data_IF_774329645350
#
_entry.id   IF_774329645350
#
_cell.length_a   1.000
_cell.length_b   1.000
_cell.length_c   1.000
_cell.angle_alpha   90.00
_cell.angle_beta   90.00
_cell.angle_gamma   90.00
#
_symmetry.space_group_name_H-M   'P 1'
#
loop_
_entity.id
_entity.type
_entity.pdbx_description
1 polymer ?
#
# COMPACT_ATOMS: atom_id res chain seq x y z
N UNK A 1 24.40 4.89 -19.29
CA UNK A 1 23.76 3.24 -19.63
C UNK A 1 22.43 3.60 -18.60
N UNK A 2 21.46 3.15 -19.28
CA UNK A 2 20.42 2.80 -18.45
C UNK A 2 19.84 1.42 -18.30
N UNK A 3 19.35 1.42 -16.92
CA UNK A 3 19.15 -0.17 -16.38
C UNK A 3 17.46 -0.17 -16.47
N UNK A 4 17.20 -1.19 -16.64
CA UNK A 4 15.35 -1.93 -16.39
C UNK A 4 15.25 -2.65 -15.87
N UNK A 5 13.99 -2.29 -14.51
CA UNK A 5 13.92 -3.42 -13.87
C UNK A 5 12.74 -3.82 -14.01
N UNK A 6 12.11 -4.86 -13.73
CA UNK A 6 11.15 -5.36 -14.56
C UNK A 6 10.47 -6.67 -13.23
N UNK A 7 9.04 -5.81 -13.00
CA UNK A 7 8.41 -6.51 -11.91
C UNK A 7 7.45 -7.81 -12.27
N UNK A 8 7.20 -8.79 -11.70
CA UNK A 8 6.41 -10.19 -11.69
C UNK A 8 5.66 -10.34 -10.36
N UNK A 9 5.82 -11.36 -9.65
CA UNK A 9 5.24 -11.49 -8.84
C UNK A 9 5.07 -10.78 -7.53
N UNK A 10 5.78 -10.24 -7.47
CA UNK A 10 6.29 -8.50 -6.46
C UNK A 10 6.31 -7.85 -6.49
N UNK A 11 5.28 -6.62 -5.82
CA UNK A 11 5.29 -5.64 -6.00
C UNK A 11 6.30 -4.75 -5.62
N UNK A 12 7.20 -5.37 -4.52
CA UNK A 12 8.00 -4.29 -4.48
C UNK A 12 9.42 -4.55 -4.41
N UNK A 13 9.79 -5.47 -5.12
CA UNK A 13 11.18 -6.14 -5.51
C UNK A 13 11.12 -6.68 -6.77
N UNK A 14 12.24 -5.60 -8.21
CA UNK A 14 11.98 -6.26 -9.16
C UNK A 14 12.42 -7.75 -9.28
N UNK A 15 12.63 -8.78 -10.29
CA UNK A 15 12.61 -9.69 -10.16
C UNK A 15 13.78 -9.91 -11.17
N UNK A 16 13.72 -9.19 -12.43
CA UNK A 16 14.66 -9.00 -14.08
C UNK A 16 15.03 -7.33 -13.49
N UNK A 17 16.67 -7.58 -13.87
CA UNK A 17 17.35 -6.40 -14.15
C UNK A 17 17.74 -6.43 -15.57
N UNK A 18 17.14 -5.90 -16.67
CA UNK A 18 18.18 -5.26 -17.81
C UNK A 18 19.08 -4.50 -17.81
N UNK A 19 20.57 -4.64 -17.97
CA UNK A 19 21.36 -3.60 -18.16
C UNK A 19 23.12 -4.30 -18.78
N UNK A 20 23.19 -3.08 -19.78
CA UNK A 20 24.28 -3.24 -20.49
C UNK A 20 24.45 -4.58 -21.16
N UNK A 21 23.48 -4.55 -22.02
CA UNK A 21 22.80 -6.01 -22.76
C UNK A 21 22.32 -6.98 -22.35
N UNK A 22 23.25 -7.31 -20.93
CA UNK A 22 22.82 -8.09 -20.01
C UNK A 22 21.30 -8.51 -19.63
N UNK A 23 20.88 -9.61 -18.81
CA UNK A 23 19.79 -9.88 -18.12
C UNK A 23 20.19 -10.41 -17.12
N UNK A 24 19.58 -10.71 -16.05
CA UNK A 24 20.25 -10.70 -14.31
C UNK A 24 18.60 -11.05 -14.20
N UNK A 25 19.20 -12.05 -12.70
CA UNK A 25 17.54 -12.47 -11.73
C UNK A 25 18.42 -12.10 -10.45
N UNK A 26 17.14 -11.22 -9.72
CA UNK A 26 17.89 -11.00 -8.58
C UNK A 26 16.59 -12.43 -7.82
N UNK A 27 17.34 -12.66 -6.68
CA UNK A 27 16.67 -13.32 -5.68
C UNK A 27 16.34 -12.84 -4.36
N UNK A 28 15.49 -12.85 -3.62
CA UNK A 28 15.09 -12.26 -2.43
C UNK A 28 14.47 -13.50 -1.04
N UNK A 29 14.57 -12.32 -0.52
CA UNK A 29 13.74 -13.41 0.68
C UNK A 29 12.27 -13.15 0.97
N UNK A 30 11.58 -13.92 1.84
CA UNK A 30 10.11 -13.58 1.85
C UNK A 30 9.66 -12.10 2.10
N UNK A 31 10.34 -11.08 2.45
CA UNK A 31 9.92 -9.69 2.17
C UNK A 31 10.28 -8.86 1.51
N UNK A 32 10.69 -9.45 0.38
CA UNK A 32 11.39 -8.79 -1.11
C UNK A 32 13.03 -8.38 -0.70
N UNK A 33 13.78 -8.14 0.42
CA UNK A 33 14.99 -8.21 0.44
C UNK A 33 16.24 -9.29 -0.58
N UNK A 34 16.30 -8.40 -1.52
CA UNK A 34 17.62 -8.85 -2.86
C UNK A 34 18.60 -9.53 -1.53
N UNK A 35 18.89 -10.32 -2.04
CA UNK A 35 20.02 -11.59 -0.95
C UNK A 35 21.03 -11.94 -2.31
N UNK A 36 20.38 -12.31 -3.96
CA UNK A 36 21.68 -12.54 -4.81
C UNK A 36 20.89 -11.95 -5.77
N UNK A 37 22.08 -11.95 -6.76
CA UNK A 37 21.67 -10.98 -8.12
C UNK A 37 22.61 -11.99 -9.08
N UNK A 38 21.81 -12.98 -10.03
CA UNK A 38 22.59 -13.83 -10.76
C UNK A 38 22.71 -13.59 -12.51
N UNK A 39 23.64 -13.76 -13.20
CA UNK A 39 23.30 -13.55 -14.21
C UNK A 39 22.79 -14.68 -15.15
N UNK A 40 21.68 -14.28 -16.02
CA UNK A 40 20.81 -15.26 -16.27
C UNK A 40 21.21 -16.10 -17.56
N UNK A 41 22.74 -15.89 -18.25
CA UNK A 41 23.31 -16.41 -19.06
C UNK A 41 24.25 -17.39 -18.63
N UNK A 42 24.81 -16.93 -18.06
CA UNK A 42 26.62 -17.65 -17.11
C UNK A 42 25.94 -18.36 -15.92
N UNK A 43 24.81 -18.11 -15.11
CA UNK A 43 24.37 -18.69 -13.92
C UNK A 43 25.44 -17.91 -12.56
N UNK A 44 26.04 -17.30 -13.05
CA UNK A 44 27.32 -16.35 -12.19
C UNK A 44 26.12 -15.56 -11.03
N UNK A 45 26.81 -15.38 -10.00
CA UNK A 45 26.43 -14.64 -9.08
C UNK A 45 27.30 -13.32 -9.18
N UNK A 46 26.84 -12.19 -9.52
CA UNK A 46 27.30 -11.34 -9.46
C UNK A 46 26.80 -10.33 -8.35
N UNK A 47 26.15 -9.89 -7.74
CA UNK A 47 26.05 -9.91 -6.30
C UNK A 47 25.43 -10.62 -5.16
N UNK A 48 26.06 -10.45 -4.11
CA UNK A 48 25.33 -11.48 -3.05
C UNK A 48 25.47 -9.95 -1.54
N UNK A 49 24.09 -10.35 -1.22
CA UNK A 49 24.06 -9.38 0.24
C UNK A 49 23.37 -9.91 1.33
N UNK A 50 23.64 -9.74 2.56
CA UNK A 50 23.28 -10.14 3.37
C UNK A 50 22.62 -8.85 4.44
N UNK A 51 21.46 -9.10 5.25
CA UNK A 51 21.15 -8.28 6.33
C UNK A 51 20.97 -8.49 7.57
N UNK A 52 20.84 -7.91 8.56
CA UNK A 52 20.84 -8.07 9.97
C UNK A 52 18.86 -8.31 9.60
N UNK A 53 18.07 -8.67 10.52
CA UNK A 53 17.05 -8.46 11.36
C UNK A 53 16.49 -7.27 11.22
N UNK A 54 17.01 -5.95 11.38
CA UNK A 54 16.72 -4.82 10.94
C UNK A 54 16.70 -4.19 9.89
N UNK A 55 17.43 -4.84 8.70
CA UNK A 55 17.89 -4.86 7.51
C UNK A 55 19.39 -4.15 6.78
N UNK A 56 19.78 -4.22 8.30
CA UNK A 56 21.71 -3.29 7.74
C UNK A 56 22.54 -4.44 7.34
N UNK A 57 23.03 -3.77 6.01
CA UNK A 57 23.35 -4.37 5.01
C UNK A 57 25.05 -4.77 6.25
N UNK A 58 25.07 -6.33 6.26
CA UNK A 58 26.14 -6.67 7.30
C UNK A 58 27.14 -7.06 5.98
N UNK A 59 27.29 -7.53 4.87
CA UNK A 59 27.82 -8.11 3.59
C UNK A 59 27.37 -7.67 1.95
N UNK A 60 28.47 -7.12 1.48
CA UNK A 60 27.80 -6.93 -0.01
C UNK A 60 28.94 -7.35 -1.12
N UNK A 61 29.08 -8.05 -1.64
CA UNK A 61 29.66 -8.38 -2.59
C UNK A 61 30.08 -7.38 -3.75
N UNK A 62 29.20 -6.51 -4.16
CA UNK A 62 29.35 -5.74 -5.15
C UNK A 62 28.51 -4.77 -5.05
N UNK A 63 28.85 -3.88 -4.19
CA UNK A 63 27.80 -2.07 -3.46
C UNK A 63 27.62 -1.38 -5.07
N UNK A 64 26.82 -0.53 -4.95
CA UNK A 64 26.02 -0.24 -6.37
C UNK A 64 25.67 -0.89 -7.78
N UNK A 65 25.21 -2.31 -7.62
CA UNK A 65 25.28 -3.02 -9.24
C UNK A 65 24.00 -2.37 -8.95
N UNK A 66 23.14 -2.45 -8.15
CA UNK A 66 21.48 -2.45 -8.14
C UNK A 66 20.73 -1.67 -6.94
N UNK A 67 19.60 -0.83 -6.96
CA UNK A 67 19.72 0.52 -5.84
C UNK A 67 18.69 -0.26 -4.88
N UNK A 68 17.97 -1.16 -5.15
CA UNK A 68 17.10 -2.11 -4.27
C UNK A 68 18.05 -2.70 -2.47
N UNK A 69 17.38 -2.67 -1.63
CA UNK A 69 17.93 -3.08 -0.45
C UNK A 69 16.36 -4.07 0.38
N UNK A 70 16.77 -3.97 1.59
CA UNK A 70 16.18 -4.58 2.82
C UNK A 70 14.34 -4.02 2.17
N UNK A 71 13.58 -5.23 2.34
CA UNK A 71 12.13 -5.10 2.19
C UNK A 71 12.20 -4.75 0.87
N UNK A 72 12.74 -4.59 -0.09
CA UNK A 72 12.53 -3.72 -1.87
C UNK A 72 13.25 -2.37 -1.48
N UNK A 73 12.98 -1.65 -0.34
CA UNK A 73 12.84 -0.36 -0.56
C UNK A 73 14.66 0.22 -1.03
N UNK A 74 14.42 1.28 -1.87
CA UNK A 74 16.09 2.02 -2.19
C UNK A 74 17.30 2.34 -1.34
N UNK A 75 18.30 1.66 -1.34
CA UNK A 75 19.10 1.76 -0.47
C UNK A 75 20.11 2.67 -1.11
N UNK A 76 20.61 3.67 -0.21
CA UNK A 76 21.52 4.77 -0.05
C UNK A 76 22.65 4.33 0.52
N UNK A 77 24.20 3.84 -0.20
CA UNK A 77 25.39 3.51 -0.14
C UNK A 77 25.90 4.30 1.44
N UNK A 78 25.86 6.02 1.09
CA UNK A 78 26.36 6.48 1.90
C UNK A 78 25.59 6.99 3.41
N UNK A 79 24.43 7.18 2.67
CA UNK A 79 23.50 7.63 4.12
C UNK A 79 22.90 6.02 5.22
N UNK A 80 23.50 5.12 4.43
CA UNK A 80 22.70 3.80 5.14
C UNK A 80 21.32 3.96 5.47
N UNK A 81 20.68 4.85 5.04
CA UNK A 81 19.13 4.79 4.63
C UNK A 81 18.33 3.92 3.99
N UNK A 82 17.28 3.60 4.01
CA UNK A 82 16.45 2.81 3.08
C UNK A 82 15.12 3.92 2.53
N UNK A 83 14.76 4.11 1.95
CA UNK A 83 13.71 4.76 1.11
C UNK A 83 12.77 3.90 0.96
N UNK A 84 11.33 4.02 1.47
CA UNK A 84 10.41 3.74 1.29
C UNK A 84 9.50 4.44 1.15
N UNK A 85 8.59 4.79 0.10
CA UNK A 85 7.74 5.65 -0.75
C UNK A 85 7.78 7.08 0.21
N UNK A 86 6.90 7.11 1.00
CA UNK A 86 7.25 8.82 1.85
C UNK A 86 8.38 8.79 2.92
N UNK A 87 8.99 7.72 3.29
CA UNK A 87 9.49 7.62 4.54
C UNK A 87 11.18 7.01 4.06
N UNK A 88 11.86 7.71 4.56
CA UNK A 88 13.60 7.04 4.83
C UNK A 88 13.36 5.78 6.03
N UNK A 89 13.95 4.61 6.00
CA UNK A 89 14.31 3.99 7.64
C UNK A 89 15.78 3.70 7.90
N UNK A 90 15.47 4.17 8.75
CA UNK A 90 17.08 3.96 9.28
C UNK A 90 17.38 2.44 10.22
N UNK A 91 18.01 1.91 9.39
CA UNK A 91 18.25 0.37 9.94
C UNK A 91 19.07 0.29 11.17
N UNK A 92 20.18 0.93 11.34
CA UNK A 92 20.57 1.01 12.48
C UNK A 92 20.13 1.31 13.97
N UNK A 93 19.13 2.43 13.49
CA UNK A 93 17.92 2.45 14.71
C UNK A 93 16.51 1.75 14.74
N UNK A 94 16.35 1.04 13.91
CA UNK A 94 15.64 0.57 13.90
C UNK A 94 14.06 1.19 13.48
N UNK A 95 14.02 2.21 13.24
CA UNK A 95 13.45 2.85 12.76
C UNK A 95 13.04 3.94 11.81
N UNK A 96 11.92 4.67 11.42
CA UNK A 96 11.53 5.59 10.47
C UNK A 96 12.59 7.30 10.89
N UNK A 97 12.49 7.84 10.40
CA UNK A 97 13.94 9.17 10.29
C UNK A 97 13.03 10.10 10.89
N UNK A 98 11.72 9.87 10.01
CA UNK A 98 10.72 11.24 10.23
C UNK A 98 9.26 10.61 11.13
N UNK A 99 8.67 11.32 11.43
CA UNK A 99 6.94 10.77 12.08
C UNK A 99 6.66 10.27 11.21
N UNK A 100 5.90 9.42 11.61
CA UNK A 100 4.51 8.87 11.07
C UNK A 100 3.74 9.97 10.23
N UNK A 101 3.33 10.82 8.67
CA UNK A 101 2.76 11.39 8.30
C UNK A 101 1.47 11.38 8.77
N UNK A 102 0.68 10.00 9.26
CA UNK A 102 -0.60 9.63 9.87
C UNK A 102 -0.87 9.67 11.30
N UNK A 103 0.10 10.12 11.71
CA UNK A 103 0.64 10.11 13.31
C UNK A 103 0.20 8.62 13.99
N UNK A 104 -0.62 8.41 15.04
CA UNK A 104 -1.23 7.58 15.76
C UNK A 104 -2.28 6.46 15.08
N UNK A 105 -2.54 7.28 13.60
CA UNK A 105 -3.65 6.36 12.94
C UNK A 105 -2.83 5.26 12.13
N UNK A 106 -1.49 5.08 12.40
CA UNK A 106 -0.82 4.13 11.96
C UNK A 106 -0.93 2.97 12.86
N UNK A 107 -1.50 3.12 13.98
CA UNK A 107 -1.81 1.90 14.85
C UNK A 107 -0.57 2.11 16.14
N UNK A 108 0.50 2.39 16.02
CA UNK A 108 1.50 2.58 16.79
C UNK A 108 1.61 3.97 17.56
N UNK A 109 2.02 3.55 18.66
CA UNK A 109 1.92 4.84 20.02
C UNK A 109 3.44 5.48 19.66
N UNK A 110 4.59 4.62 18.76
CA UNK A 110 5.12 5.51 18.66
C UNK A 110 5.86 5.46 16.96
N UNK A 111 5.11 7.23 17.00
CA UNK A 111 5.43 7.66 15.95
C UNK A 111 6.64 7.12 14.88
N UNK A 112 7.46 7.07 15.48
CA UNK A 112 9.14 6.43 14.79
C UNK A 112 8.80 5.27 14.66
N UNK A 113 7.91 4.28 14.92
CA UNK A 113 8.41 3.03 14.87
C UNK A 113 8.24 2.23 13.75
N UNK A 114 9.25 1.07 13.41
CA UNK A 114 8.93 0.53 12.12
C UNK A 114 8.33 -1.06 12.45
N UNK A 115 6.78 -0.80 11.93
CA UNK A 115 6.16 -2.32 11.91
C UNK A 115 6.39 -3.02 13.37
N UNK A 116 5.40 -2.27 14.23
CA UNK A 116 5.80 -2.74 15.49
C UNK A 116 6.76 -3.33 16.27
N UNK A 117 7.80 -2.54 15.80
CA UNK A 117 9.11 -3.59 15.95
C UNK A 117 9.16 -5.42 15.99
N UNK A 118 8.54 -5.17 14.81
CA UNK A 118 8.54 -6.61 13.89
C UNK A 118 8.96 -7.13 12.65
N UNK A 119 10.18 -6.01 12.24
CA UNK A 119 10.74 -6.03 11.32
C UNK A 119 11.06 -7.35 10.49
N UNK A 120 11.32 -8.71 11.00
CA UNK A 120 11.67 -9.93 10.48
C UNK A 120 10.18 -10.96 9.79
N UNK A 121 9.20 -10.12 10.33
CA UNK A 121 7.93 -10.67 9.65
C UNK A 121 6.95 -9.69 9.18
N UNK A 122 7.22 -8.41 9.17
CA UNK A 122 6.23 -7.48 9.01
C UNK A 122 7.00 -6.61 7.81
N UNK A 123 6.61 -5.90 7.10
CA UNK A 123 7.18 -4.77 5.67
C UNK A 123 6.11 -3.67 5.98
N UNK A 124 6.39 -2.19 5.88
CA UNK A 124 6.04 -1.27 5.43
C UNK A 124 6.11 -0.73 4.39
N UNK A 125 6.01 -1.28 2.94
CA UNK A 125 6.48 -0.64 1.80
C UNK A 125 6.37 1.18 1.26
N UNK A 126 5.14 1.39 1.76
CA UNK A 126 5.11 2.42 0.81
C UNK A 126 5.47 3.65 2.09
N UNK A 127 5.52 3.29 3.20
CA UNK A 127 5.57 4.02 4.83
C UNK A 127 4.18 4.56 4.99
N UNK A 128 3.19 3.79 4.45
CA UNK A 128 1.63 4.93 4.48
C UNK A 128 0.30 3.55 4.24
N UNK A 129 -0.70 3.91 4.36
CA UNK A 129 -2.32 2.74 4.52
C UNK A 129 -3.43 3.36 3.82
N UNK A 130 -4.05 2.46 3.02
CA UNK A 130 -5.53 2.90 2.44
C UNK A 130 -6.50 2.35 3.21
N UNK A 131 -7.40 2.99 3.37
CA UNK A 131 -8.45 2.97 4.59
C UNK A 131 -9.74 3.21 3.81
N UNK A 132 -10.95 2.36 4.63
CA UNK A 132 -12.21 2.43 4.13
C UNK A 132 -12.80 3.16 5.25
N UNK A 133 -13.61 3.84 5.02
CA UNK A 133 -14.45 5.12 5.90
C UNK A 133 -15.84 5.04 6.04
N UNK A 134 -16.92 4.74 6.91
CA UNK A 134 -18.18 5.01 6.80
C UNK A 134 -18.82 5.60 7.92
N UNK A 135 -19.95 6.57 7.00
CA UNK A 135 -20.59 7.34 8.34
C UNK A 135 -22.31 7.09 7.85
N UNK A 136 -22.60 7.80 8.62
CA UNK A 136 -24.36 7.76 8.64
C UNK A 136 -24.67 9.03 6.93
N UNK A 137 -25.58 8.57 5.96
CA UNK A 137 -26.13 9.25 5.01
C UNK A 137 -26.84 10.46 5.76
N UNK A 138 -26.38 11.41 4.64
CA UNK A 138 -26.94 12.77 5.42
C UNK A 138 -28.32 12.62 5.17
N UNK A 139 -28.80 12.00 3.73
CA UNK A 139 -30.59 12.76 3.26
C UNK A 139 -31.38 11.23 3.17
N UNK A 140 -30.42 9.80 3.76
CA UNK A 140 -31.23 8.72 3.28
C UNK A 140 -30.80 8.23 4.58
N UNK A 141 -31.69 7.21 4.58
CA UNK A 141 -31.51 6.06 6.09
C UNK A 141 -30.28 5.41 5.54
N UNK A 142 -29.38 4.77 6.07
CA UNK A 142 -28.52 4.06 6.19
C UNK A 142 -26.96 4.70 6.17
N UNK A 143 -25.98 4.27 6.00
CA UNK A 143 -24.63 4.49 5.68
C UNK A 143 -24.09 4.65 4.71
N UNK A 144 -22.77 5.62 4.46
CA UNK A 144 -22.36 5.63 3.08
C UNK A 144 -20.73 5.34 3.51
N UNK A 145 -20.03 4.61 2.50
CA UNK A 145 -18.62 4.52 2.41
C UNK A 145 -18.18 4.91 1.59
N UNK A 146 -17.01 4.97 2.08
CA UNK A 146 -15.58 5.60 0.98
C UNK A 146 -14.61 5.24 0.95
N UNK A 147 -13.60 5.13 0.17
CA UNK A 147 -12.04 5.01 0.20
C UNK A 147 -11.34 6.19 0.27
N UNK A 148 -10.55 6.34 1.31
CA UNK A 148 -9.58 7.18 2.14
C UNK A 148 -8.18 6.91 1.54
N UNK A 149 -7.69 8.01 0.51
CA UNK A 149 -6.17 7.82 0.47
C UNK A 149 -5.79 8.80 1.33
N UNK A 150 -4.89 8.11 2.35
CA UNK A 150 -4.40 8.62 3.47
C UNK A 150 -3.30 9.42 2.99
N UNK A 151 -2.10 9.33 1.87
CA UNK A 151 -1.39 9.97 1.51
C UNK A 151 -1.58 11.36 0.14
N UNK A 152 -2.78 11.10 0.00
CA UNK A 152 -3.43 12.89 -0.72
C UNK A 152 -4.57 12.80 0.49
N UNK A 153 -4.71 12.72 1.23
CA UNK A 153 -5.72 12.96 2.48
C UNK A 153 -7.32 13.27 1.36
N UNK A 154 -7.22 12.46 0.47
CA UNK A 154 -8.77 12.66 -0.75
C UNK A 154 -9.56 11.40 -0.49
N UNK A 155 -10.63 11.65 -0.18
CA UNK A 155 -11.63 10.33 -0.62
C UNK A 155 -11.87 10.12 -1.92
N UNK A 156 -12.32 8.97 -2.17
CA UNK A 156 -12.83 8.55 -3.42
C UNK A 156 -13.79 7.63 -3.13
N UNK A 157 -15.24 8.11 -3.67
CA UNK A 157 -16.59 7.55 -3.43
C UNK A 157 -17.70 8.66 -4.52
N UNK A 158 -19.00 8.24 -4.35
CA UNK A 158 -20.30 8.16 -5.21
C UNK A 158 -19.97 10.24 -4.63
N UNK A 159 -19.73 10.95 -4.96
CA UNK A 159 -19.63 12.46 -5.03
C UNK A 159 -21.17 13.11 -5.47
N UNK A 160 -21.67 12.11 -5.84
CA UNK A 160 -23.16 13.09 -6.02
C UNK A 160 -24.23 11.78 -6.00
N UNK A 161 -25.05 12.12 -5.13
CA UNK A 161 -26.85 10.98 -4.90
C UNK A 161 -27.10 11.30 -4.16
N UNK A 162 -26.73 11.71 -3.15
CA UNK A 162 -27.23 12.08 -1.15
C UNK A 162 -25.97 12.38 -0.52
N UNK A 163 -25.06 12.74 -1.10
CA UNK A 163 -23.67 13.43 -0.02
C UNK A 163 -23.46 14.63 -0.81
N UNK A 164 -23.31 16.03 -0.21
CA UNK A 164 -22.91 17.49 -1.01
C UNK A 164 -21.67 16.87 -0.56
N UNK A 165 -21.01 17.48 -1.83
CA UNK A 165 -19.13 18.27 -1.94
C UNK A 165 -18.24 17.05 -1.88
N UNK A 166 -17.76 15.93 -2.51
CA UNK A 166 -17.03 15.51 -1.96
C UNK A 166 -15.67 16.17 -1.22
N UNK A 167 -15.44 17.61 -0.57
CA UNK A 167 -13.92 17.77 0.02
C UNK A 167 -14.58 18.55 1.45
N UNK A 168 -15.98 18.48 1.49
CA UNK A 168 -16.68 18.98 2.77
C UNK A 168 -16.99 18.32 3.76
N UNK A 169 -16.79 16.78 3.26
CA UNK A 169 -17.72 16.43 4.61
C UNK A 169 -17.02 14.24 4.39
N UNK A 170 -16.42 13.99 3.63
CA UNK A 170 -15.47 13.29 3.91
C UNK A 170 -13.66 13.30 4.35
N UNK A 171 -13.75 13.18 5.54
CA UNK A 171 -12.67 13.96 6.22
C UNK A 171 -11.18 12.65 6.28
N UNK A 172 -12.09 11.42 6.51
CA UNK A 172 -10.98 10.15 6.58
C UNK A 172 -11.37 9.79 7.98
N UNK A 173 -9.93 9.08 8.66
CA UNK A 173 -9.54 8.40 9.84
C UNK A 173 -9.70 9.99 10.86
N UNK A 174 -9.89 9.56 12.16
CA UNK A 174 -10.50 10.85 13.09
C UNK A 174 -11.67 11.79 12.91
N UNK A 175 -12.23 11.59 12.14
CA UNK A 175 -13.55 12.34 11.63
C UNK A 175 -14.85 11.19 11.68
N UNK A 176 -14.59 10.40 10.67
CA UNK A 176 -15.58 9.29 10.44
C UNK A 176 -15.19 7.49 10.64
N UNK A 177 -15.78 6.97 10.81
CA UNK A 177 -15.25 5.42 11.48
C UNK A 177 -14.80 4.70 9.98
N UNK A 178 -13.18 4.78 10.40
CA UNK A 178 -12.54 4.06 9.26
C UNK A 178 -11.51 2.96 9.62
N UNK A 179 -11.83 1.95 9.19
CA UNK A 179 -10.64 0.80 9.19
C UNK A 179 -10.32 0.54 8.50
N UNK A 180 -8.37 0.57 8.77
CA UNK A 180 -7.29 0.14 7.98
C UNK A 180 -7.51 -1.37 7.05
N UNK A 181 -7.61 -1.40 5.97
CA UNK A 181 -7.36 -2.39 4.86
C UNK A 181 -6.46 -3.36 5.12
N UNK A 182 -6.29 -4.60 5.75
CA UNK A 182 -4.48 -5.43 5.45
C UNK A 182 -4.51 -5.60 4.34
N UNK A 183 -3.44 -6.11 3.84
CA UNK A 183 -2.82 -6.40 2.32
C UNK A 183 -3.20 -5.47 0.97
N UNK A 184 -3.28 -4.09 1.79
CA UNK A 184 -3.48 -2.74 0.82
C UNK A 184 -2.19 -2.16 0.25
N UNK A 185 -0.98 -2.74 1.17
CA UNK A 185 0.08 -1.86 0.99
C UNK A 185 0.68 -2.37 -0.44
N UNK A 186 1.23 -0.79 -1.39
CA UNK A 186 2.16 -1.17 -2.78
C UNK A 186 0.34 -1.06 -3.75
N UNK A 187 -0.91 -1.15 -3.18
CA UNK A 187 -2.25 -1.51 -4.29
C UNK A 187 -2.98 -0.26 -4.21
N UNK A 188 -2.14 0.70 -3.71
CA UNK A 188 -3.05 1.81 -3.37
C UNK A 188 -3.69 2.67 -4.66
N UNK A 189 -2.52 2.78 -5.44
CA UNK A 189 -2.99 3.97 -6.53
C UNK A 189 -4.13 2.99 -7.82
N UNK A 190 -3.89 1.67 -7.73
CA UNK A 190 -5.09 0.77 -8.55
C UNK A 190 -6.46 0.21 -7.76
N UNK A 191 -6.35 0.69 -6.66
CA UNK A 191 -7.40 0.49 -5.80
C UNK A 191 -8.27 2.09 -6.05
N UNK A 192 -7.37 3.04 -6.00
CA UNK A 192 -7.73 4.44 -6.23
C UNK A 192 -8.35 4.81 -7.76
N UNK A 193 -7.62 3.79 -8.49
CA UNK A 193 -8.10 3.93 -9.95
C UNK A 193 -9.11 3.33 -10.32
N UNK A 194 -9.27 2.37 -9.92
CA UNK A 194 -10.60 1.39 -10.06
C UNK A 194 -11.88 2.18 -9.03
N UNK A 195 -11.39 2.75 -8.09
CA UNK A 195 -12.77 3.53 -7.72
C UNK A 195 -13.30 4.82 -8.43
N UNK A 196 -12.32 5.49 -8.88
CA UNK A 196 -12.47 6.87 -9.52
C UNK A 196 -13.28 6.24 -10.81
N UNK A 197 -12.70 5.08 -11.64
CA UNK A 197 -13.25 4.84 -12.94
C UNK A 197 -14.63 4.27 -12.42
N UNK A 198 -15.00 3.84 -11.58
CA UNK A 198 -16.39 3.01 -11.44
C UNK A 198 -17.06 3.83 -10.39
N UNK A 199 -16.88 4.99 -9.58
CA UNK A 199 -17.57 5.74 -8.81
C UNK A 199 -18.13 6.79 -10.47
N UNK A 200 -19.60 7.12 -9.23
CA UNK A 200 -21.00 7.67 -10.34
C UNK A 200 -21.16 7.14 -11.19
N UNK A 201 -20.87 5.60 -11.95
CA UNK A 201 -21.58 5.27 -12.71
C UNK A 201 -22.56 4.01 -12.14
N UNK A 202 -23.20 4.13 -10.95
CA UNK A 202 -24.42 3.65 -10.43
C UNK A 202 -25.92 4.77 -10.70
N UNK A 203 -26.71 4.34 -11.32
CA UNK A 203 -27.89 4.74 -11.76
C UNK A 203 -28.84 3.39 -10.60
N UNK A 204 -29.45 4.25 -8.84
CA UNK A 204 -30.40 3.22 -8.45
C UNK A 204 -31.86 2.87 -9.35
N UNK A 205 -31.63 1.70 -9.57
CA UNK A 205 -33.17 0.96 -10.21
C UNK A 205 -33.16 -0.76 -9.67
N UNK A 206 -34.16 -1.19 -9.09
CA UNK A 206 -33.89 -1.71 -8.01
C UNK A 206 -34.50 -3.53 -9.14
N UNK A 207 -35.31 -2.68 -10.21
CA UNK A 207 -35.50 -3.29 -11.54
C UNK A 207 -34.51 -3.33 -13.13
N UNK A 208 -33.29 -2.74 -13.04
CA UNK A 208 -32.47 -2.40 -13.99
C UNK A 208 -31.59 -3.95 -14.43
N UNK A 209 -31.70 -4.23 -15.74
CA UNK A 209 -31.17 -5.76 -15.95
C UNK A 209 -29.50 -5.43 -16.57
N UNK A 210 -29.18 -4.71 -16.01
CA UNK A 210 -27.74 -4.19 -16.35
C UNK A 210 -26.59 -4.01 -15.10
N UNK A 211 -25.77 -5.52 -15.35
CA UNK A 211 -25.17 -5.96 -14.42
C UNK A 211 -23.75 -5.49 -13.18
N UNK A 212 -23.96 -4.04 -13.60
CA UNK A 212 -22.91 -3.52 -12.78
C UNK A 212 -23.07 -1.71 -12.73
N UNK A 213 -24.10 -1.92 -11.55
CA UNK A 213 -24.30 -0.76 -10.59
C UNK A 213 -23.86 -1.32 -9.23
N UNK A 214 -22.66 -0.22 -8.85
CA UNK A 214 -21.84 -0.63 -7.69
C UNK A 214 -22.48 0.43 -6.68
N UNK A 215 -23.16 0.42 -5.72
CA UNK A 215 -23.08 0.86 -4.91
C UNK A 215 -21.97 1.43 -4.05
N UNK A 216 -21.77 3.10 -2.85
CA UNK A 216 -20.69 2.67 -2.39
C UNK A 216 -19.94 1.69 -2.19
N UNK A 217 -20.79 0.96 -1.25
CA UNK A 217 -20.44 -0.78 -0.82
C UNK A 217 -20.18 -2.13 -1.62
N UNK A 218 -20.12 -2.12 -2.42
CA UNK A 218 -19.84 -2.90 -3.85
C UNK A 218 -19.54 -2.62 -4.57
N UNK A 219 -18.69 -1.08 -4.47
CA UNK A 219 -17.63 -0.54 -5.42
C UNK A 219 -16.41 -0.59 -4.48
N UNK A 220 -16.33 -1.06 -2.77
CA UNK A 220 -15.79 -1.01 -2.17
C UNK A 220 -15.16 -2.93 -2.28
N UNK A 221 -16.28 -3.43 -2.32
CA UNK A 221 -15.83 -4.95 -2.57
C UNK A 221 -15.42 -5.38 -3.72
N UNK A 222 -16.04 -4.65 -4.93
CA UNK A 222 -15.35 -4.77 -6.32
C UNK A 222 -13.72 -4.63 -6.36
N UNK A 223 -13.23 -3.31 -5.99
CA UNK A 223 -11.90 -2.48 -6.47
C UNK A 223 -10.84 -3.37 -4.75
N UNK A 224 -11.42 -4.16 -4.01
CA UNK A 224 -10.58 -4.78 -2.83
C UNK A 224 -10.59 -5.86 -3.22
N UNK A 225 -11.31 -6.51 -3.91
CA UNK A 225 -11.48 -7.81 -4.45
C UNK A 225 -10.72 -8.36 -5.82
N UNK A 226 -10.77 -6.90 -6.62
CA UNK A 226 -9.96 -6.65 -8.00
C UNK A 226 -8.59 -6.28 -7.57
N UNK A 227 -8.18 -6.23 -6.48
CA UNK A 227 -6.95 -5.69 -5.95
C UNK A 227 -6.30 -7.14 -5.03
N UNK A 228 -7.06 -7.49 -4.68
CA UNK A 228 -6.83 -9.51 -4.20
C UNK A 228 -6.89 -9.32 -2.64
N UNK A 229 -7.27 -7.89 -2.25
CA UNK A 229 -7.69 -7.43 -0.35
C UNK A 229 -8.76 -8.49 0.02
N UNK A 230 -8.25 -8.71 1.74
CA UNK A 230 -9.73 -8.67 2.06
C UNK A 230 -10.60 -7.95 2.43
N UNK A 231 -11.61 -8.24 2.32
CA UNK A 231 -13.07 -7.71 2.43
C UNK A 231 -13.40 -7.86 3.81
N UNK A 232 -13.44 -6.66 5.06
CA UNK A 232 -13.36 -7.06 6.51
C UNK A 232 -14.64 -6.69 6.84
N UNK A 233 -15.96 -6.42 5.97
CA UNK A 233 -16.76 -5.71 6.56
C UNK A 233 -18.07 -6.41 6.16
N UNK A 234 -19.01 -6.95 7.32
CA UNK A 234 -20.45 -7.21 7.80
C UNK A 234 -21.41 -5.92 7.28
N UNK A 235 -22.06 -6.02 6.42
CA UNK A 235 -23.27 -5.06 6.17
C UNK A 235 -23.16 -3.71 5.75
N UNK A 236 -23.79 -3.82 4.36
CA UNK A 236 -23.98 -2.51 3.43
C UNK A 236 -24.82 -1.24 4.12
N UNK A 237 -25.77 -0.38 2.97
CA UNK A 237 -26.43 0.46 3.20
C UNK A 237 -26.83 0.30 5.04
N UNK A 238 -27.48 -0.64 5.67
CA UNK A 238 -27.91 -0.84 6.97
C UNK A 238 -27.32 -1.61 7.81
N UNK A 239 -26.03 -1.61 7.62
CA UNK A 239 -25.22 -2.39 8.68
C UNK A 239 -25.04 -1.86 10.28
N UNK A 240 -24.50 -2.47 10.61
CA UNK A 240 -23.94 -1.20 11.96
C UNK A 240 -22.62 -1.08 11.76
N UNK A 241 -22.81 0.70 11.94
CA UNK A 241 -20.56 1.06 11.78
C UNK A 241 -20.08 0.67 13.05
N UNK A 242 -18.91 -0.05 12.14
CA UNK A 242 -18.11 -0.33 13.75
C UNK A 242 -17.82 0.56 14.87
N UNK A 243 -17.71 0.52 15.96
CA UNK A 243 -17.55 1.65 17.00
C UNK A 243 -18.70 2.33 17.61
N UNK A 244 -20.12 2.14 17.15
CA UNK A 244 -21.26 2.23 17.29
C UNK A 244 -22.24 1.33 18.33
N UNK A 245 -22.34 1.77 19.83
CA UNK A 245 -23.35 1.14 19.92
C UNK A 245 -24.36 1.70 19.99
#
# INVERSE_FOLDING_TARGET
MVSRFIYADHINVPEIIEKGGKTYRILHDHLGSPRFVIDTQTGQIVQELHYDAWGNVVFDSNPGFQPFGFAGGLYDTHTKLIRFGARDYDPAAGRWTAKDPIQFEGGDTNLFGYVFANAVNEVDLTGLAIWVCVRPARDLPGNHAYFWDDRKKQACGMSASSGGDPDVNEKGPGKDHCTKIPDTDGKEDDIMKCCRENANRALWFPWAPFKRVHDCFGLIEYCLGKAGCPVLFPAGRTGPIPGRN
#
